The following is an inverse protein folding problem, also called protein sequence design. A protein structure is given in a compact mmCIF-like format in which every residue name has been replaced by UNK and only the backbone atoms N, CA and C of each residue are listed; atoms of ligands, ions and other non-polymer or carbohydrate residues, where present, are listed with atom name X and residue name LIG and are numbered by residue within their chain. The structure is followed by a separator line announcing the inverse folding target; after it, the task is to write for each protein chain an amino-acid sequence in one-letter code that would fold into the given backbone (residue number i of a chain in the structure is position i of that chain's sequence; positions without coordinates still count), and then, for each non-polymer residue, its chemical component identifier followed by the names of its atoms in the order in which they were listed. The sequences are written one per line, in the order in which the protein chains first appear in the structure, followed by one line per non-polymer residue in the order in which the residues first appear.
data_IF_221079197865
#
_entry.id   IF_221079197865
#
_cell.length_a   1.000
_cell.length_b   1.000
_cell.length_c   1.000
_cell.angle_alpha   90.00
_cell.angle_beta   90.00
_cell.angle_gamma   90.00
#
_symmetry.space_group_name_H-M   'P 1'
#
loop_
_entity.id
_entity.type
_entity.pdbx_description
1 polymer ?
#
# COMPACT_ATOMS: atom_id res chain seq x y z
N UNK A 1 5.24 -9.47 8.17
CA UNK A 1 5.06 -8.33 6.82
C UNK A 1 5.02 -8.90 6.00
N UNK A 2 4.39 -8.98 4.30
CA UNK A 2 4.78 -9.50 3.55
C UNK A 2 4.44 -8.21 2.36
N UNK A 3 5.57 -8.98 1.43
CA UNK A 3 5.48 -7.88 0.08
C UNK A 3 5.22 -8.19 -0.81
N UNK A 4 4.77 -7.13 -2.14
CA UNK A 4 4.27 -7.43 -3.71
C UNK A 4 5.62 -7.00 -4.55
N UNK A 5 5.37 -7.45 -5.63
CA UNK A 5 6.86 -7.16 -6.25
C UNK A 5 6.11 -5.82 -7.31
N UNK A 6 5.05 -5.25 -6.63
CA UNK A 6 4.70 -3.76 -6.64
C UNK A 6 5.32 -3.06 -5.67
N UNK A 7 6.20 -3.31 -5.06
CA UNK A 7 6.94 -2.14 -3.49
C UNK A 7 6.00 -2.60 -2.75
N UNK A 8 4.66 -3.09 -2.92
CA UNK A 8 3.80 -2.99 -1.49
C UNK A 8 3.58 -3.85 -0.35
N UNK A 9 3.85 -3.28 1.20
CA UNK A 9 3.37 -4.20 1.79
C UNK A 9 2.16 -3.96 2.92
N UNK A 10 2.27 -5.62 3.37
CA UNK A 10 0.79 -5.95 4.02
C UNK A 10 1.27 -6.64 5.17
N UNK A 11 0.59 -5.96 6.27
CA UNK A 11 0.62 -6.06 7.57
C UNK A 11 -0.89 -6.46 8.14
N UNK A 12 -1.34 -8.10 8.45
CA UNK A 12 -2.25 -8.89 9.16
C UNK A 12 -2.38 -7.60 10.42
N UNK A 13 -3.58 -7.23 10.46
CA UNK A 13 -3.66 -6.23 11.78
C UNK A 13 -5.62 -7.07 12.30
N UNK A 14 -5.77 -8.34 12.87
CA UNK A 14 -6.58 -8.55 13.48
C UNK A 14 -7.22 -9.44 11.83
N UNK A 15 -8.73 -8.89 11.62
CA UNK A 15 -9.02 -9.33 10.53
C UNK A 15 -8.96 -8.65 9.04
N UNK A 16 -8.57 -7.61 9.38
CA UNK A 16 -8.12 -6.50 8.27
C UNK A 16 -6.30 -7.04 8.05
N UNK A 17 -5.66 -6.29 6.61
CA UNK A 17 -4.84 -6.47 6.40
C UNK A 17 -4.27 -4.60 5.81
N UNK A 18 -3.11 -4.31 6.79
CA UNK A 18 -2.69 -2.84 6.19
C UNK A 18 -2.20 -3.04 4.92
N UNK A 19 -2.51 -1.57 4.05
CA UNK A 19 -1.18 -1.76 3.24
C UNK A 19 -0.64 -0.21 2.78
N UNK A 20 0.56 -0.46 2.54
CA UNK A 20 1.51 1.14 1.71
C UNK A 20 2.21 0.28 1.16
N UNK A 21 3.35 1.46 0.85
CA UNK A 21 4.41 1.11 0.16
C UNK A 21 5.42 1.05 0.96
N UNK A 22 6.65 0.43 0.26
CA UNK A 22 7.81 0.26 0.95
C UNK A 22 8.63 1.20 0.78
N UNK A 23 9.38 1.58 1.62
CA UNK A 23 11.01 2.82 1.66
C UNK A 23 11.54 2.89 0.17
N UNK A 24 11.37 1.73 -0.08
CA UNK A 24 12.42 1.57 -1.47
C UNK A 24 10.99 1.96 -2.81
N UNK A 25 10.30 2.09 -2.59
CA UNK A 25 9.11 2.49 -3.66
C UNK A 25 9.13 4.13 -3.76
N UNK A 26 8.90 4.22 -2.09
CA UNK A 26 9.08 5.96 -1.45
C UNK A 26 9.95 6.84 -2.25
N UNK A 27 11.28 6.03 -1.83
CA UNK A 27 12.61 6.84 -2.82
C UNK A 27 12.70 6.74 -4.15
N UNK A 28 11.98 6.24 -4.83
CA UNK A 28 11.78 5.95 -6.41
C UNK A 28 10.63 7.21 -7.10
N UNK A 29 9.91 7.39 -5.80
CA UNK A 29 9.12 8.31 -6.37
C UNK A 29 9.31 9.70 -6.03
N UNK A 30 10.24 10.06 -5.17
CA UNK A 30 10.43 10.93 -5.04
C UNK A 30 9.71 11.87 -4.43
N UNK A 31 9.45 13.03 -3.86
CA UNK A 31 8.50 14.13 -2.70
C UNK A 31 7.33 13.69 -3.57
N UNK A 32 6.40 13.02 -2.82
CA UNK A 32 5.10 13.21 -3.02
C UNK A 32 4.30 14.04 -2.43
N UNK A 33 3.53 14.63 -3.53
CA UNK A 33 2.56 16.00 -3.64
C UNK A 33 1.23 15.73 -3.33
N UNK A 34 0.73 14.98 -3.72
CA UNK A 34 -0.95 14.23 -3.91
C UNK A 34 -0.86 12.84 -3.73
N UNK A 35 -1.93 12.59 -2.97
CA UNK A 35 -2.62 11.44 -2.34
C UNK A 35 -3.80 11.25 -2.88
N UNK A 36 -4.77 10.40 -4.09
CA UNK A 36 -6.08 10.31 -3.75
C UNK A 36 -6.59 8.77 -3.38
N UNK A 37 -6.93 9.29 -2.41
CA UNK A 37 -7.75 7.67 -1.57
C UNK A 37 -8.67 7.19 -1.57
N UNK A 38 -9.25 6.11 -2.12
CA UNK A 38 -10.38 5.54 -2.39
C UNK A 38 -11.73 5.80 -0.52
N UNK A 39 -12.67 5.71 -0.82
CA UNK A 39 -14.24 5.79 0.32
C UNK A 39 -13.78 4.55 0.87
N UNK A 40 -14.24 4.56 2.16
CA UNK A 40 -14.43 3.19 2.98
C UNK A 40 -15.48 2.70 2.88
N UNK A 41 -15.78 1.15 2.36
CA UNK A 41 -16.99 0.73 1.98
C UNK A 41 -16.52 0.10 0.17
N UNK A 42 -15.65 0.45 -0.33
CA UNK A 42 -15.43 0.07 -1.42
C UNK A 42 -15.00 -1.22 -1.53
N UNK A 43 -15.51 -2.03 -2.45
CA UNK A 43 -15.38 -3.31 -2.96
C UNK A 43 -13.74 -3.42 -3.80
N UNK A 44 -12.76 -3.96 -3.42
CA UNK A 44 -11.74 -4.27 -4.65
C UNK A 44 -11.58 -5.73 -4.99
N UNK A 45 -11.17 -5.94 -6.15
CA UNK A 45 -10.56 -6.97 -6.70
C UNK A 45 -8.94 -6.96 -6.73
N UNK A 46 -8.47 -7.68 -6.82
CA UNK A 46 -6.94 -7.92 -6.83
C UNK A 46 -6.46 -7.19 -8.32
N UNK A 47 -5.14 -6.70 -7.82
CA UNK A 47 -4.67 -6.25 -9.06
C UNK A 47 -5.67 -4.84 -9.67
N UNK A 48 -6.65 -4.40 -8.94
CA UNK A 48 -7.27 -3.19 -9.41
C UNK A 48 -6.66 -2.13 -9.22
N UNK A 49 -6.97 -0.64 -9.68
CA UNK A 49 -5.97 0.46 -9.03
C UNK A 49 -6.93 1.24 -8.00
N UNK A 50 -6.48 1.71 -6.90
CA UNK A 50 -7.01 1.80 -5.36
C UNK A 50 -6.24 2.69 -5.21
N UNK A 51 -5.47 3.49 -5.06
CA UNK A 51 -4.66 5.03 -4.92
C UNK A 51 -3.91 5.15 -5.46
N UNK A 52 -4.40 6.96 -5.90
CA UNK A 52 -3.21 7.21 -7.28
C UNK A 52 -2.31 8.46 -6.41
N UNK A 53 -1.22 8.03 -6.83
CA UNK A 53 -0.25 8.48 -6.23
C UNK A 53 0.21 10.09 -6.85
N UNK A 54 0.95 11.24 -6.35
CA UNK A 54 1.56 12.24 -7.48
C UNK A 54 2.80 13.03 -6.62
N UNK A 55 3.85 12.26 -7.42
CA UNK A 55 4.91 13.03 -6.71
C UNK A 55 5.74 14.31 -7.59
N UNK A 56 6.62 14.77 -7.49
CA UNK A 56 6.95 15.73 -8.29
C UNK A 56 7.95 15.16 -9.98
N UNK A 57 8.06 13.88 -9.45
CA UNK A 57 8.77 13.13 -10.94
C UNK A 57 7.19 12.35 -12.02
N UNK A 58 6.35 12.14 -11.22
CA UNK A 58 5.48 11.08 -12.03
C UNK A 58 4.72 11.22 -11.56
N UNK A 59 3.10 10.52 -11.55
CA UNK A 59 2.22 9.75 -11.41
C UNK A 59 2.34 8.43 -10.70
N UNK A 60 1.61 7.70 -9.85
CA UNK A 60 1.38 6.05 -9.77
C UNK A 60 0.59 5.80 -9.13
N UNK A 61 0.21 4.15 -9.59
CA UNK A 61 -0.86 3.74 -8.74
C UNK A 61 -0.28 2.53 -7.91
N UNK A 62 -1.61 2.40 -6.64
CA UNK A 62 -1.21 1.22 -5.89
C UNK A 62 -2.46 0.02 -6.30
N UNK A 63 -1.88 -0.67 -6.30
CA UNK A 63 -2.81 -1.79 -6.97
C UNK A 63 -3.48 -2.47 -5.01
N UNK A 64 -4.19 -3.15 -5.31
CA UNK A 64 -4.96 -4.19 -4.04
C UNK A 64 -4.07 -5.41 -4.65
N UNK A 65 -3.50 -5.61 -3.54
CA UNK A 65 -3.65 -6.63 -3.59
C UNK A 65 -4.13 -7.92 -2.99
N UNK A 66 -5.04 -7.96 -2.86
CA UNK A 66 -6.06 -9.07 -2.20
C UNK A 66 -7.71 -8.59 -2.95
N UNK A 67 -8.47 -9.53 -2.51
CA UNK A 67 -10.02 -9.14 -3.14
C UNK A 67 -9.98 -9.18 -1.50
N UNK A 68 -11.70 -7.66 -1.59
CA UNK A 68 -11.73 -7.85 -0.52
C UNK A 68 -12.56 -6.14 -0.47
N UNK A 69 -12.36 -5.55 0.58
CA UNK A 69 -13.25 -4.27 1.39
C UNK A 69 -12.44 -3.50 1.62
N UNK A 70 -12.06 -2.30 1.75
CA UNK A 70 -12.08 -1.45 2.10
C UNK A 70 -12.47 -0.68 3.24
N UNK A 71 -11.86 -1.16 4.21
CA UNK A 71 -12.75 -0.91 5.41
C UNK A 71 -11.90 0.51 6.17
N UNK A 72 -11.38 1.14 5.92
CA UNK A 72 -10.29 2.19 6.37
C UNK A 72 -9.37 2.74 6.00
N UNK A 73 -9.20 4.17 5.24
CA UNK A 73 -7.93 4.54 4.91
C UNK A 73 -7.35 6.04 5.74
N UNK A 74 -6.09 6.24 5.68
CA UNK A 74 -5.33 6.94 6.10
C UNK A 74 -5.94 8.67 5.44
N UNK A 75 -6.56 8.78 6.08
CA UNK A 75 -6.32 10.33 5.55
C UNK A 75 -5.40 11.61 6.11
N UNK A 76 -4.92 10.86 6.79
CA UNK A 76 -3.58 12.03 7.49
C UNK A 76 -2.56 12.18 5.99
N UNK A 77 -2.67 10.83 5.25
CA UNK A 77 -2.00 11.03 3.58
C UNK A 77 -2.66 12.44 3.09
N UNK A 78 -3.94 12.66 2.88
CA UNK A 78 -4.40 13.34 2.00
C UNK A 78 -3.71 14.68 2.62
N UNK A 79 -4.07 15.36 3.69
CA UNK A 79 -3.71 16.63 3.99
C UNK A 79 -1.78 16.31 4.31
N UNK A 80 -1.17 15.63 4.31
CA UNK A 80 0.09 15.40 4.35
C UNK A 80 0.61 14.52 4.01
N UNK A 81 0.52 14.64 2.21
CA UNK A 81 1.57 13.38 1.30
C UNK A 81 3.23 13.34 1.16
N UNK A 82 3.38 14.08 1.96
CA UNK A 82 4.64 13.95 2.57
C UNK A 82 5.27 12.88 3.51
N UNK A 83 4.23 12.71 4.24
CA UNK A 83 4.56 11.48 5.18
C UNK A 83 5.05 10.49 4.46
N UNK A 84 4.52 10.05 2.92
CA UNK A 84 4.96 8.50 2.69
C UNK A 84 6.57 8.49 2.38
N UNK A 85 7.16 9.67 2.37
CA UNK A 85 8.49 9.98 2.57
C UNK A 85 9.07 9.83 4.15
N UNK A 86 8.75 10.36 4.61
CA UNK A 86 8.73 10.44 5.87
C UNK A 86 8.93 8.97 6.70
N UNK A 87 7.71 8.32 6.62
CA UNK A 87 7.62 6.99 7.24
C UNK A 87 6.72 5.80 6.39
N UNK A 88 7.39 5.50 5.30
CA UNK A 88 6.54 4.68 4.62
C UNK A 88 6.14 3.60 4.88
N UNK A 89 7.16 2.99 5.71
CA UNK A 89 6.89 1.78 6.12
C UNK A 89 5.95 1.70 7.66
N UNK A 90 5.15 2.75 8.24
CA UNK A 90 4.64 2.94 9.61
C UNK A 90 3.57 3.76 9.38
N UNK A 91 3.93 4.90 9.81
CA UNK A 91 2.32 5.70 9.88
C UNK A 91 1.93 5.96 8.65
N UNK A 92 2.50 6.24 7.76
CA UNK A 92 2.05 6.19 5.98
C UNK A 92 1.62 5.17 5.56
N UNK A 93 0.52 4.21 6.31
CA UNK A 93 -0.15 3.05 5.88
C UNK A 93 -1.32 3.90 5.33
N UNK A 94 -1.89 3.33 3.41
CA UNK A 94 -2.81 3.91 2.90
C UNK A 94 -4.12 3.30 3.16
N UNK A 95 -4.27 1.86 3.29
CA UNK A 95 -5.78 1.57 3.80
C UNK A 95 -5.52 0.35 4.48
N UNK A 96 -6.63 -0.30 4.81
CA UNK A 96 -6.96 -1.38 5.37
C UNK A 96 -8.10 -2.38 4.67
N UNK A 97 -7.58 -3.40 4.47
CA UNK A 97 -8.54 -4.12 3.44
C UNK A 97 -9.34 -5.04 4.39
N UNK A 98 -10.31 -5.78 4.07
CA UNK A 98 -11.18 -6.66 4.62
C UNK A 98 -11.12 -7.67 3.96
N UNK A 99 -9.95 -8.94 3.28
CA UNK A 99 -9.99 -10.11 2.64
C UNK A 99 -11.02 -10.93 2.50
N UNK A 100 -11.10 -11.43 1.56
CA UNK A 100 -12.23 -12.51 1.18
C UNK A 100 -11.37 -13.29 1.39
N UNK A 101 -10.31 -13.61 1.58
CA UNK A 101 -9.31 -14.77 1.55
C UNK A 101 -7.77 -14.65 1.66
N UNK A 102 -7.67 -14.44 2.58
CA UNK A 102 -6.37 -14.57 3.71
C UNK A 102 -4.83 -15.16 3.06
N UNK A 103 -5.87 -16.64 2.71
CA UNK A 103 -4.76 -17.29 2.31
C UNK A 103 -3.77 -16.52 0.97
N UNK A 104 -4.41 -15.82 0.12
CA UNK A 104 -3.33 -15.01 -0.89
C UNK A 104 -1.84 -14.75 -0.24
N UNK A 105 -2.07 -14.15 0.58
CA UNK A 105 -1.15 -13.89 1.77
C UNK A 105 0.11 -14.93 1.74
N UNK A 106 0.19 -15.99 1.46
CA UNK A 106 1.17 -17.09 1.97
C UNK A 106 1.86 -16.67 0.50
N UNK A 107 1.09 -16.32 -1.00
CA UNK A 107 1.88 -16.20 -1.85
C UNK A 107 2.98 -14.98 -2.40
N UNK A 108 2.99 -14.09 -1.29
CA UNK A 108 3.56 -12.41 -1.42
C UNK A 108 5.04 -13.33 -0.60
N UNK A 109 6.03 -12.48 -0.92
CA UNK A 109 7.13 -12.41 -0.06
C UNK A 109 7.37 -11.73 1.09
N UNK A 110 8.20 -12.41 2.18
CA UNK A 110 8.49 -12.32 3.17
C UNK A 110 9.72 -11.22 3.39
N UNK A 111 10.08 -10.56 4.44
CA UNK A 111 11.17 -9.73 4.54
C UNK A 111 12.36 -9.62 3.68
N UNK A 112 13.28 -11.09 3.58
CA UNK A 112 14.15 -11.59 3.34
C UNK A 112 14.31 -12.01 1.82
N UNK A 113 13.25 -12.54 1.34
CA UNK A 113 12.96 -12.51 -0.28
C UNK A 113 12.79 -11.77 -1.09
N UNK A 114 11.96 -10.36 -0.12
CA UNK A 114 11.89 -8.82 -1.07
C UNK A 114 13.38 -8.04 -0.71
N UNK A 115 13.76 -8.25 -0.09
CA UNK A 115 15.26 -7.61 0.17
C UNK A 115 16.25 -8.41 -0.65
N UNK A 116 16.11 -9.64 -1.44
CA UNK A 116 16.84 -10.17 -2.75
C UNK A 116 16.32 -9.50 -3.70
N UNK A 117 15.06 -9.38 -3.84
CA UNK A 117 14.25 -9.01 -4.63
C UNK A 117 14.71 -7.74 -5.62
N UNK A 118 14.50 -6.83 -4.61
CA UNK A 118 15.06 -5.69 -5.05
C UNK A 118 16.76 -5.01 -5.06
N UNK A 119 17.22 -6.27 -4.59
CA UNK A 119 19.19 -6.14 -4.43
C UNK A 119 19.84 -6.01 -3.26
#
# INVERSE_FOLDING_TARGET
MKFTEEHEWLLPEGDLIVVGITSHAAEQLGDVVFIELPEAGTEVTKDEEVVVIESVKAASDILSPLDGEIVEVNESLADTPGLVNEDAQGGAWFFKIKASDLSVMDDYMDEADYQKFIG
#
